data_IF_236538644588
#
_entry.id   IF_236538644588
#
_cell.length_a   1.000
_cell.length_b   1.000
_cell.length_c   1.000
_cell.angle_alpha   90.00
_cell.angle_beta   90.00
_cell.angle_gamma   90.00
#
_symmetry.space_group_name_H-M   'P 1'
#
loop_
_entity.id
_entity.type
_entity.pdbx_description
1 polymer ?
#
# COMPACT_ATOMS: atom_id res chain seq x y z
N UNK A 1 28.72 16.53 -32.53
CA UNK A 1 27.03 16.00 -32.20
C UNK A 1 26.94 14.86 -30.74
N UNK A 2 28.15 14.09 -30.82
CA UNK A 2 28.09 13.61 -29.08
C UNK A 2 27.78 14.22 -28.26
N UNK A 3 28.12 15.04 -27.74
CA UNK A 3 28.24 15.83 -25.96
C UNK A 3 26.78 16.14 -26.09
N UNK A 4 25.73 17.20 -26.99
CA UNK A 4 24.63 17.17 -27.09
C UNK A 4 23.61 16.04 -26.29
N UNK A 5 24.00 14.75 -26.89
CA UNK A 5 23.12 13.60 -26.94
C UNK A 5 23.30 13.21 -25.70
N UNK A 6 24.43 13.22 -24.68
CA UNK A 6 25.02 12.68 -23.27
C UNK A 6 24.18 13.65 -22.21
N UNK A 7 24.30 14.64 -22.76
CA UNK A 7 23.49 15.76 -21.54
C UNK A 7 22.43 15.31 -21.61
N UNK A 8 21.26 15.51 -22.72
CA UNK A 8 20.12 15.01 -22.90
C UNK A 8 19.63 13.79 -22.02
N UNK A 9 20.72 13.01 -22.41
CA UNK A 9 20.43 11.85 -21.71
C UNK A 9 20.56 11.39 -19.92
N UNK A 10 21.26 12.16 -19.78
CA UNK A 10 21.58 12.61 -17.99
C UNK A 10 20.51 13.36 -17.43
N UNK A 11 19.71 14.69 -18.41
CA UNK A 11 18.69 15.03 -17.73
C UNK A 11 17.36 14.24 -17.69
N UNK A 12 17.40 13.57 -18.55
CA UNK A 12 16.31 12.12 -18.71
C UNK A 12 16.15 11.03 -17.37
N UNK A 13 17.10 10.81 -17.07
CA UNK A 13 17.78 9.65 -16.43
C UNK A 13 17.40 10.44 -14.75
N UNK A 14 17.99 11.90 -14.53
CA UNK A 14 17.84 12.74 -13.56
C UNK A 14 16.14 12.65 -13.49
N UNK A 15 15.45 13.40 -14.18
CA UNK A 15 13.96 13.38 -14.18
C UNK A 15 13.06 11.80 -13.80
N UNK A 16 13.73 10.83 -14.32
CA UNK A 16 12.88 9.80 -14.13
C UNK A 16 13.40 9.51 -12.52
N UNK A 17 15.05 9.82 -11.83
CA UNK A 17 15.31 8.93 -10.91
C UNK A 17 13.78 10.13 -9.70
N UNK A 18 13.49 11.60 -10.21
CA UNK A 18 13.34 12.49 -9.27
C UNK A 18 11.39 11.77 -9.29
N UNK A 19 11.13 11.10 -10.73
CA UNK A 19 9.67 11.00 -10.46
C UNK A 19 9.58 9.88 -9.66
N UNK A 20 10.63 8.92 -9.73
CA UNK A 20 10.74 7.44 -8.92
C UNK A 20 10.76 7.80 -7.54
N UNK A 21 11.33 8.76 -7.30
CA UNK A 21 11.29 9.17 -5.71
C UNK A 21 10.45 9.45 -5.48
N UNK A 22 9.80 10.66 -5.66
CA UNK A 22 8.46 11.10 -5.97
C UNK A 22 7.10 9.95 -5.44
N UNK A 23 7.28 8.83 -6.58
CA UNK A 23 6.40 7.92 -6.17
C UNK A 23 6.87 6.81 -4.97
N UNK A 24 7.82 6.48 -4.39
CA UNK A 24 8.11 6.16 -3.52
C UNK A 24 8.01 6.48 -2.13
N UNK A 25 7.92 7.80 -2.15
CA UNK A 25 7.77 8.60 -0.71
C UNK A 25 5.70 8.62 -0.89
N UNK A 26 5.24 8.74 -1.57
CA UNK A 26 3.83 7.79 -2.20
C UNK A 26 2.88 7.28 -1.05
N UNK A 27 3.88 6.12 -1.33
CA UNK A 27 3.54 4.55 -1.50
C UNK A 27 4.17 4.82 0.00
N UNK A 28 5.03 4.90 0.42
CA UNK A 28 5.21 4.69 1.89
C UNK A 28 4.31 5.83 2.77
N UNK A 29 3.87 7.20 2.30
CA UNK A 29 2.89 7.31 2.60
C UNK A 29 1.60 6.57 3.06
N UNK A 30 0.94 6.13 2.03
CA UNK A 30 0.09 5.43 1.89
C UNK A 30 -0.25 3.83 3.09
N UNK A 31 1.39 3.60 2.41
CA UNK A 31 1.33 2.35 3.35
C UNK A 31 1.54 2.37 5.25
N UNK A 32 1.74 3.37 5.98
CA UNK A 32 1.36 4.21 6.60
C UNK A 32 0.05 4.48 7.53
N UNK A 33 -0.58 5.14 6.31
CA UNK A 33 -1.89 5.48 6.80
C UNK A 33 -2.99 4.12 6.64
N UNK A 34 -2.48 2.85 5.84
CA UNK A 34 -3.23 1.61 5.87
C UNK A 34 -2.36 1.29 6.61
N UNK A 35 -1.54 0.90 7.53
CA UNK A 35 -1.01 0.24 8.91
C UNK A 35 -1.82 0.76 10.08
N UNK A 36 -2.35 2.25 10.41
CA UNK A 36 -2.68 3.03 11.43
C UNK A 36 -4.32 2.58 10.93
N UNK A 37 -4.52 2.35 9.99
CA UNK A 37 -6.45 1.60 9.05
C UNK A 37 -6.71 0.55 9.81
N UNK A 38 -5.39 -0.53 9.69
CA UNK A 38 -5.89 -2.11 10.17
C UNK A 38 -5.30 -2.18 11.53
N UNK A 39 -4.32 -1.27 12.22
CA UNK A 39 -4.27 -1.50 13.60
C UNK A 39 -5.90 -0.70 14.49
N UNK A 40 -6.11 0.43 13.53
CA UNK A 40 -7.85 0.54 13.94
C UNK A 40 -8.86 -0.10 13.84
N UNK A 41 -9.02 -0.79 13.06
CA UNK A 41 -9.66 -2.05 12.58
C UNK A 41 -9.54 -3.39 13.82
N UNK A 42 -7.97 -3.66 13.75
CA UNK A 42 -8.09 -4.83 14.94
C UNK A 42 -8.26 -4.01 16.57
N UNK A 43 -8.58 -2.81 16.51
CA UNK A 43 -8.94 -2.16 17.93
C UNK A 43 -10.73 -2.53 17.90
N UNK A 44 -11.36 -2.40 16.68
CA UNK A 44 -12.76 -2.45 16.58
C UNK A 44 -13.11 -3.58 16.50
N UNK A 45 -12.51 -4.92 16.19
CA UNK A 45 -12.81 -6.13 15.61
C UNK A 45 -13.64 -6.60 17.07
N UNK A 46 -13.17 -6.54 18.31
CA UNK A 46 -13.82 -7.27 19.25
C UNK A 46 -15.23 -6.46 19.66
N UNK A 47 -15.86 -5.15 19.50
CA UNK A 47 -16.60 -4.44 19.95
C UNK A 47 -17.96 -4.85 18.60
N UNK A 48 -17.05 -5.09 17.20
CA UNK A 48 -17.65 -5.28 15.82
C UNK A 48 -18.72 -6.76 15.68
N UNK A 49 -17.66 -7.94 17.04
CA UNK A 49 -17.87 -9.14 17.14
C UNK A 49 -18.83 -9.32 18.16
N UNK A 50 -19.25 -8.11 19.12
CA UNK A 50 -20.37 -8.01 20.20
C UNK A 50 -21.05 -7.99 19.57
N UNK A 51 -21.44 -6.03 18.72
CA UNK A 51 -22.56 -6.19 18.09
C UNK A 51 -23.28 -7.23 17.33
N UNK A 52 -22.26 -7.82 16.36
CA UNK A 52 -22.72 -8.93 15.05
C UNK A 52 -23.47 -10.31 16.31
N UNK A 53 -22.82 -10.39 16.83
CA UNK A 53 -23.11 -11.36 18.29
C UNK A 53 -24.55 -11.20 18.76
N UNK A 54 -24.50 -10.29 19.24
CA UNK A 54 -26.11 -9.36 19.57
C UNK A 54 -26.95 -9.62 18.72
N UNK A 55 -26.98 -8.95 17.51
CA UNK A 55 -27.80 -8.76 16.38
C UNK A 55 -28.28 -10.04 15.89
N UNK A 56 -27.41 -10.44 15.95
CA UNK A 56 -27.86 -12.17 15.47
C UNK A 56 -28.33 -13.27 16.21
N UNK A 57 -28.13 -13.13 17.40
CA UNK A 57 -28.60 -13.49 18.40
C UNK A 57 -30.22 -12.65 18.45
N UNK A 58 -30.94 -11.43 18.17
CA UNK A 58 -31.69 -11.20 18.32
C UNK A 58 -32.44 -11.26 16.93
N UNK A 59 -31.89 -11.35 15.87
CA UNK A 59 -32.58 -11.68 14.33
C UNK A 59 -32.82 -13.07 14.37
N UNK A 60 -32.52 -14.21 14.96
CA UNK A 60 -32.62 -15.51 14.55
C UNK A 60 -32.61 -15.69 13.30
N UNK A 61 -31.06 -15.86 13.06
CA UNK A 61 -30.34 -16.64 11.92
C UNK A 61 -30.91 -16.84 10.51
N UNK A 62 -31.82 -16.06 10.63
CA UNK A 62 -32.30 -15.83 8.88
C UNK A 62 -31.71 -15.43 7.78
N UNK A 63 -31.04 -14.29 7.82
CA UNK A 63 -30.35 -13.33 6.89
C UNK A 63 -28.55 -13.89 7.28
N UNK A 64 -27.95 -14.87 6.68
CA UNK A 64 -26.72 -14.70 6.41
C UNK A 64 -26.32 -14.18 5.06
N UNK A 65 -26.55 -12.65 5.06
CA UNK A 65 -25.77 -11.82 3.55
C UNK A 65 -24.98 -11.73 3.75
N UNK A 66 -23.72 -11.77 2.55
CA UNK A 66 -22.22 -12.04 1.94
C UNK A 66 -21.82 -10.74 2.48
N UNK A 67 -22.05 -10.13 3.48
CA UNK A 67 -20.59 -9.02 4.36
C UNK A 67 -19.28 -10.14 4.39
N UNK A 68 -18.59 -9.55 4.05
CA UNK A 68 -16.91 -9.77 4.60
C UNK A 68 -17.10 -9.42 6.17
N UNK A 69 -16.44 -10.84 7.00
CA UNK A 69 -16.27 -10.37 8.10
C UNK A 69 -15.08 -9.30 8.47
N UNK A 70 -14.71 -8.61 9.28
CA UNK A 70 -14.12 -8.06 9.72
C UNK A 70 -12.67 -8.47 10.05
N UNK A 71 -12.41 -9.45 9.99
CA UNK A 71 -11.69 -10.83 9.97
C UNK A 71 -11.12 -10.36 8.56
N UNK A 72 -11.84 -11.03 7.52
CA UNK A 72 -11.65 -10.62 6.39
C UNK A 72 -11.35 -9.53 5.36
N UNK A 73 -12.12 -8.61 6.54
CA UNK A 73 -11.87 -7.27 5.67
C UNK A 73 -10.77 -6.65 6.01
N UNK A 74 -10.10 -7.23 7.24
CA UNK A 74 -8.25 -7.10 7.79
C UNK A 74 -7.70 -7.92 6.99
N UNK A 75 -7.54 -8.57 6.49
CA UNK A 75 -6.76 -10.16 5.64
C UNK A 75 -6.64 -9.26 4.23
N UNK A 76 -7.74 -8.07 3.75
CA UNK A 76 -7.51 -8.06 2.23
C UNK A 76 -6.67 -6.77 2.29
N UNK A 77 -6.50 -5.58 3.83
CA UNK A 77 -5.70 -4.95 3.61
C UNK A 77 -4.70 -5.06 4.26
N UNK A 78 -4.03 -5.94 4.99
CA UNK A 78 -2.77 -6.80 5.28
C UNK A 78 -2.11 -7.31 3.77
N UNK A 79 -2.83 -7.69 2.77
CA UNK A 79 -2.68 -8.30 1.89
C UNK A 79 -2.53 -6.84 0.76
N UNK A 80 -3.20 -5.67 1.04
CA UNK A 80 -2.92 -4.70 -0.06
C UNK A 80 -1.51 -3.93 0.49
N UNK A 81 -1.16 -3.77 2.20
CA UNK A 81 -0.21 -3.44 2.49
C UNK A 81 1.37 -3.77 1.97
N UNK A 82 1.56 -5.48 1.96
CA UNK A 82 1.84 -6.38 1.99
C UNK A 82 2.64 -6.22 0.25
N UNK A 83 1.42 -6.04 -0.95
CA UNK A 83 1.64 -5.43 -1.79
C UNK A 83 2.31 -4.59 -1.99
N UNK A 84 2.14 -3.50 -1.50
CA UNK A 84 2.67 -1.89 -1.27
C UNK A 84 3.90 -2.20 -0.74
N UNK A 85 4.62 -2.38 0.31
CA UNK A 85 5.51 -2.99 0.61
C UNK A 85 6.14 -3.36 -0.26
N UNK A 86 5.90 -4.35 -1.30
CA UNK A 86 6.89 -5.04 -2.53
C UNK A 86 6.58 -4.32 -3.57
N UNK A 87 6.11 -3.36 -4.27
CA UNK A 87 6.57 -1.78 -4.58
C UNK A 87 7.78 -0.89 -4.28
N UNK A 88 7.40 -1.17 -2.91
CA UNK A 88 8.48 -0.27 -2.53
C UNK A 88 10.13 -0.81 -2.50
N UNK A 89 9.61 -1.93 -2.12
CA UNK A 89 11.27 -2.63 -2.60
C UNK A 89 11.81 -2.41 -4.02
N UNK A 90 10.53 -2.64 -5.11
CA UNK A 90 11.04 -2.87 -6.13
C UNK A 90 11.76 -1.56 -6.81
N UNK A 91 10.83 -0.04 -6.48
CA UNK A 91 11.07 1.03 -6.41
C UNK A 91 12.67 1.51 -5.82
N UNK A 92 12.77 0.89 -5.03
CA UNK A 92 14.43 1.05 -3.85
C UNK A 92 15.74 0.59 -5.13
N UNK A 93 15.22 -0.55 -5.49
CA UNK A 93 15.86 -1.29 -6.75
C UNK A 93 16.11 -0.11 -8.00
N UNK A 94 15.09 -0.33 -8.26
CA UNK A 94 15.06 0.92 -9.43
C UNK A 94 16.09 2.10 -9.26
N UNK A 95 15.88 2.62 -8.02
CA UNK A 95 16.49 4.13 -8.08
C UNK A 95 17.78 3.81 -8.35
N UNK A 96 18.22 2.71 -7.35
CA UNK A 96 19.44 2.46 -6.95
C UNK A 96 20.22 1.72 -8.03
N UNK A 97 19.71 1.44 -9.25
CA UNK A 97 20.15 0.74 -10.88
C UNK A 97 20.38 2.53 -11.76
N UNK A 98 19.33 3.11 -11.55
CA UNK A 98 19.53 4.61 -11.91
C UNK A 98 20.34 5.45 -11.64
N UNK A 99 20.44 5.09 -10.44
CA UNK A 99 21.48 6.48 -9.94
C UNK A 99 23.46 6.11 -10.46
N UNK A 100 23.02 4.75 -10.12
CA UNK A 100 24.77 4.00 -10.58
C UNK A 100 25.02 4.16 -12.33
N UNK A 101 23.52 4.43 -13.13
CA UNK A 101 23.95 4.75 -14.26
C UNK A 101 24.05 6.24 -14.93
N UNK A 102 23.43 7.32 -13.92
CA UNK A 102 23.39 8.03 -14.07
C UNK A 102 24.69 9.16 -13.68
N UNK A 103 25.56 8.26 -12.87
CA UNK A 103 27.22 9.14 -12.41
C UNK A 103 28.22 8.07 -13.56
#
# INVERSE_FOLDING_TARGET
MASQNKMSLSDDINDELKSKLAEQQQLRQKALELEEFVKSLQGRVPELKLLSSSAQKSRGLRDLEETLTPEQEMREHEAELDAIRGRIIVLQQAITLLSQQGN
#
